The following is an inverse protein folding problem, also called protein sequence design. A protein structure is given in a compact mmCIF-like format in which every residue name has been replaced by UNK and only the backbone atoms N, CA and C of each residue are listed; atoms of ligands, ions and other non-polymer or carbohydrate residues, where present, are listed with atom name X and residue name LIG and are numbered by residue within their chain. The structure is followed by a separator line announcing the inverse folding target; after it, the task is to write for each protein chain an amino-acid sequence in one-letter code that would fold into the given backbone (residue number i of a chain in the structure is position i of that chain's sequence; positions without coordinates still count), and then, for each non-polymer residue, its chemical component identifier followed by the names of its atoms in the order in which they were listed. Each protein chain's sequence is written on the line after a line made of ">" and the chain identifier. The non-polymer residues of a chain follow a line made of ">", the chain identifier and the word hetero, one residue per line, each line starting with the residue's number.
data_IF_712537976935
#
_entry.id   IF_712537976935
#
_cell.length_a   1.000
_cell.length_b   1.000
_cell.length_c   1.000
_cell.angle_alpha   90.00
_cell.angle_beta   90.00
_cell.angle_gamma   90.00
#
_symmetry.space_group_name_H-M   'P 1'
#
loop_
_entity.id
_entity.type
_entity.pdbx_description
1 polymer ?
#
# COMPACT_ATOMS: atom_id res chain seq x y z
N UNK A 1 -57.84 -44.45 68.96
CA UNK A 1 -57.43 -43.20 67.21
C UNK A 1 -56.32 -43.45 66.42
N UNK A 2 -55.77 -43.52 65.89
CA UNK A 2 -55.04 -43.78 64.96
C UNK A 2 -55.22 -42.46 63.87
N UNK A 3 -53.99 -41.56 64.13
CA UNK A 3 -53.24 -40.78 63.49
C UNK A 3 -53.49 -40.23 62.10
N UNK A 4 -54.29 -39.88 61.21
CA UNK A 4 -53.76 -39.66 59.56
C UNK A 4 -52.30 -38.95 59.48
N UNK A 5 -51.51 -39.51 59.51
CA UNK A 5 -50.46 -39.01 58.67
C UNK A 5 -51.01 -38.53 57.35
N UNK A 6 -50.83 -37.46 56.65
CA UNK A 6 -51.34 -36.60 56.02
C UNK A 6 -49.12 -37.11 55.12
N UNK A 7 -49.31 -37.91 54.22
CA UNK A 7 -48.19 -38.04 53.24
C UNK A 7 -48.35 -36.35 52.50
N UNK A 8 -47.48 -35.44 52.64
CA UNK A 8 -47.52 -34.30 51.61
C UNK A 8 -46.07 -35.38 50.63
N UNK A 9 -46.42 -35.64 49.32
CA UNK A 9 -45.77 -36.66 48.12
C UNK A 9 -44.67 -35.67 48.34
N UNK A 10 -43.27 -35.67 48.32
CA UNK A 10 -42.33 -35.04 48.06
C UNK A 10 -42.24 -34.68 46.47
N UNK A 11 -42.46 -36.40 45.74
CA UNK A 11 -42.61 -36.28 44.14
C UNK A 11 -43.30 -34.95 43.54
N UNK A 12 -44.24 -34.73 43.84
CA UNK A 12 -44.52 -33.22 42.86
C UNK A 12 -44.46 -32.16 43.36
N UNK A 13 -43.36 -31.71 44.53
CA UNK A 13 -42.46 -30.61 44.35
C UNK A 13 -41.60 -30.75 43.41
N UNK A 14 -41.11 -32.04 43.36
CA UNK A 14 -39.67 -32.06 42.10
C UNK A 14 -39.97 -31.84 41.53
N UNK A 15 -41.34 -32.24 40.65
CA UNK A 15 -41.53 -32.49 39.36
C UNK A 15 -42.10 -31.15 39.15
N UNK A 16 -42.73 -30.05 40.03
CA UNK A 16 -42.75 -28.83 39.64
C UNK A 16 -41.73 -27.74 39.71
N UNK A 17 -40.53 -28.12 40.44
CA UNK A 17 -38.93 -27.66 40.53
C UNK A 17 -38.67 -27.91 38.88
N UNK A 18 -38.50 -29.33 38.73
CA UNK A 18 -37.98 -29.93 37.29
C UNK A 18 -38.53 -29.07 36.20
N UNK A 19 -39.82 -29.16 36.07
CA UNK A 19 -40.46 -28.05 35.61
C UNK A 19 -40.05 -26.91 34.67
N UNK A 20 -39.87 -25.63 36.16
CA UNK A 20 -39.33 -24.35 36.22
C UNK A 20 -38.07 -24.52 35.78
N UNK A 21 -37.26 -25.09 36.42
CA UNK A 21 -35.84 -25.18 36.09
C UNK A 21 -35.70 -25.28 34.33
N UNK A 22 -36.30 -26.30 33.89
CA UNK A 22 -35.99 -26.76 32.51
C UNK A 22 -36.78 -25.51 31.56
N UNK A 23 -37.55 -24.90 32.04
CA UNK A 23 -38.47 -23.64 31.61
C UNK A 23 -37.52 -22.41 30.99
N UNK A 24 -36.76 -22.55 32.61
CA UNK A 24 -35.18 -21.64 32.72
C UNK A 24 -34.02 -21.53 31.48
N UNK A 25 -33.83 -23.08 31.79
CA UNK A 25 -32.88 -23.62 31.06
C UNK A 25 -33.21 -23.51 29.23
N UNK A 26 -34.00 -23.83 28.90
CA UNK A 26 -34.86 -23.67 27.58
C UNK A 26 -35.35 -22.00 26.94
N UNK A 27 -35.33 -21.25 27.77
CA UNK A 27 -35.41 -19.67 27.72
C UNK A 27 -34.06 -19.15 27.88
N UNK A 28 -33.11 -19.40 28.38
CA UNK A 28 -31.90 -19.23 28.78
C UNK A 28 -30.78 -19.57 27.01
N UNK A 29 -31.17 -21.06 26.75
CA UNK A 29 -30.32 -21.42 25.47
C UNK A 29 -31.11 -20.87 24.17
N UNK A 30 -32.78 -20.48 24.36
CA UNK A 30 -32.88 -19.48 23.06
C UNK A 30 -32.25 -18.21 23.10
N UNK A 31 -32.41 -17.59 24.32
CA UNK A 31 -31.81 -16.48 23.74
C UNK A 31 -30.16 -16.36 23.59
N UNK A 32 -29.51 -17.50 23.96
CA UNK A 32 -28.28 -17.76 23.46
C UNK A 32 -28.07 -18.05 21.58
N UNK A 33 -29.18 -18.61 20.91
CA UNK A 33 -29.36 -18.60 19.63
C UNK A 33 -29.66 -17.38 19.41
N UNK A 34 -30.37 -16.79 19.65
CA UNK A 34 -31.21 -15.01 19.12
C UNK A 34 -29.32 -14.57 18.80
N UNK A 35 -28.65 -14.25 20.48
CA UNK A 35 -27.45 -14.02 20.61
C UNK A 35 -26.44 -13.93 19.43
N UNK A 36 -26.44 -15.25 19.18
CA UNK A 36 -24.92 -15.96 18.54
C UNK A 36 -25.93 -15.68 16.76
N UNK A 37 -26.88 -15.43 16.43
CA UNK A 37 -27.03 -14.99 14.96
C UNK A 37 -26.72 -13.43 15.04
N UNK A 38 -27.28 -12.76 15.84
CA UNK A 38 -27.01 -11.46 15.98
C UNK A 38 -25.53 -10.55 16.05
N UNK A 39 -24.43 -11.89 16.65
CA UNK A 39 -23.55 -11.54 16.51
C UNK A 39 -22.65 -11.83 15.20
N UNK A 40 -23.20 -13.17 14.28
CA UNK A 40 -22.49 -13.69 13.31
C UNK A 40 -23.02 -12.57 12.12
N UNK A 41 -24.42 -11.96 12.45
CA UNK A 41 -24.93 -10.90 11.32
C UNK A 41 -23.89 -9.48 11.63
N UNK A 42 -23.58 -9.03 12.63
CA UNK A 42 -22.70 -7.93 12.74
C UNK A 42 -21.15 -7.93 12.65
N UNK A 43 -20.73 -8.98 12.37
CA UNK A 43 -19.56 -9.85 11.43
C UNK A 43 -19.49 -9.33 10.28
N UNK A 44 -20.92 -10.14 10.26
CA UNK A 44 -20.58 -10.16 8.35
C UNK A 44 -20.98 -8.43 8.10
N UNK A 45 -21.53 -7.59 9.21
CA UNK A 45 -21.98 -6.27 8.50
C UNK A 45 -20.37 -5.29 8.71
N UNK A 46 -19.62 -5.86 9.56
CA UNK A 46 -18.06 -5.00 9.74
C UNK A 46 -17.58 -5.62 8.57
N UNK A 47 -17.59 -7.12 7.76
CA UNK A 47 -16.52 -7.49 6.97
C UNK A 47 -17.43 -6.48 5.27
N UNK A 48 -18.22 -5.93 5.66
CA UNK A 48 -19.13 -5.48 4.41
C UNK A 48 -18.69 -4.10 4.63
N UNK A 49 -18.98 -3.43 5.99
CA UNK A 49 -18.47 -2.49 5.96
C UNK A 49 -16.29 -1.57 5.76
N UNK A 50 -15.70 -2.56 6.25
CA UNK A 50 -14.18 -3.06 5.93
C UNK A 50 -14.02 -3.35 4.31
N UNK A 51 -15.07 -3.82 3.42
CA UNK A 51 -14.75 -3.81 2.35
C UNK A 51 -14.85 -1.91 1.46
N UNK A 52 -16.33 -1.88 2.35
CA UNK A 52 -16.95 -0.23 1.52
C UNK A 52 -15.69 0.74 1.51
N UNK A 53 -14.98 0.53 2.91
CA UNK A 53 -14.29 1.66 2.76
C UNK A 53 -12.78 1.94 2.86
N UNK A 54 -12.82 0.20 1.95
CA UNK A 54 -11.29 0.09 1.27
C UNK A 54 -11.80 0.41 -0.04
N UNK A 55 -12.54 -0.22 -1.00
CA UNK A 55 -12.95 0.56 -1.88
C UNK A 55 -13.34 1.75 -2.60
N UNK A 56 -14.32 2.65 -1.29
CA UNK A 56 -14.30 3.98 -0.83
C UNK A 56 -13.08 4.80 -1.06
N UNK A 57 -12.15 4.78 -0.62
CA UNK A 57 -10.74 5.02 -0.66
C UNK A 57 -10.22 5.17 -1.44
N UNK A 58 -10.16 3.90 -2.17
CA UNK A 58 -9.67 3.87 -3.77
C UNK A 58 -10.39 4.73 -4.70
N UNK A 59 -11.15 5.01 -4.30
CA UNK A 59 -12.23 6.05 -4.86
C UNK A 59 -12.11 7.57 -4.86
N UNK A 60 -11.32 7.78 -3.72
CA UNK A 60 -11.27 9.13 -3.58
C UNK A 60 -10.15 9.96 -4.24
N UNK A 61 -9.14 9.38 -5.03
CA UNK A 61 -8.36 10.27 -6.12
C UNK A 61 -9.37 10.87 -7.56
N UNK A 62 -10.18 10.21 -7.60
CA UNK A 62 -11.01 10.06 -9.02
C UNK A 62 -12.14 10.87 -8.52
N UNK A 63 -12.58 11.02 -7.01
CA UNK A 63 -13.83 11.36 -6.74
C UNK A 63 -15.31 10.64 -7.07
N UNK A 64 -14.73 8.70 -7.08
CA UNK A 64 -16.09 7.57 -7.37
C UNK A 64 -16.15 7.41 -5.82
N UNK A 65 -15.70 7.88 -4.52
CA UNK A 65 -15.57 7.23 -2.97
C UNK A 65 -16.97 6.44 -2.67
N UNK A 66 -18.13 7.64 -2.85
CA UNK A 66 -19.07 7.16 -2.81
C UNK A 66 -19.76 5.60 -3.90
N UNK A 67 -19.54 6.05 -4.69
CA UNK A 67 -19.97 4.84 -5.78
C UNK A 67 -19.50 3.28 -5.65
N UNK A 68 -17.96 3.86 -5.48
CA UNK A 68 -17.12 2.26 -4.87
C UNK A 68 -17.32 1.75 -3.57
N UNK A 69 -17.54 2.57 -2.78
CA UNK A 69 -18.00 1.98 -1.76
C UNK A 69 -19.78 1.22 -1.44
N UNK A 70 -20.25 1.81 -2.33
CA UNK A 70 -21.81 1.46 -2.34
C UNK A 70 -21.86 -0.07 -3.53
N UNK A 71 -21.29 -0.19 -4.32
CA UNK A 71 -20.53 -1.36 -4.66
C UNK A 71 -20.66 -1.76 -4.35
N UNK A 72 -19.16 -1.72 -3.46
CA UNK A 72 -18.64 -2.96 -2.51
C UNK A 72 -19.36 -3.75 -1.18
N UNK A 73 -20.08 -2.18 -0.66
CA UNK A 73 -21.13 -2.77 0.12
C UNK A 73 -22.18 -4.35 -0.53
N UNK A 74 -22.86 -3.52 -1.16
CA UNK A 74 -24.07 -4.36 -2.18
C UNK A 74 -23.37 -5.41 -2.53
N UNK A 75 -21.95 -5.98 -2.83
CA UNK A 75 -21.61 -6.95 -3.17
C UNK A 75 -21.87 -8.27 -1.58
N UNK A 76 -22.27 -7.81 -0.88
CA UNK A 76 -22.11 -8.39 0.79
C UNK A 76 -23.59 -8.37 1.03
N UNK A 77 -24.31 -9.58 1.54
CA UNK A 77 -25.41 -9.40 2.42
C UNK A 77 -25.81 -9.92 3.66
N UNK A 78 -26.64 -9.98 4.18
CA UNK A 78 -27.07 -10.10 5.09
C UNK A 78 -28.28 -10.95 5.24
N UNK A 79 -28.44 -11.87 6.28
CA UNK A 79 -29.94 -12.55 6.48
C UNK A 79 -30.63 -12.18 4.61
N UNK A 80 -29.81 -12.57 3.32
CA UNK A 80 -29.93 -12.80 1.89
C UNK A 80 -30.47 -11.82 1.35
N UNK A 81 -30.47 -10.50 1.60
CA UNK A 81 -30.44 -9.05 1.52
C UNK A 81 -29.83 -8.43 1.17
N UNK A 82 -28.88 -7.80 0.15
CA UNK A 82 -27.53 -6.53 0.26
C UNK A 82 -27.84 -5.48 0.91
N UNK A 83 -26.10 -5.21 1.56
CA UNK A 83 -26.40 -4.30 2.53
C UNK A 83 -26.06 -2.88 1.36
N UNK A 84 -27.13 -2.58 2.14
CA UNK A 84 -27.19 -1.01 0.87
C UNK A 84 -26.66 0.65 2.29
N UNK A 85 -25.94 1.65 1.20
CA UNK A 85 -24.96 1.92 2.12
C UNK A 85 -26.27 3.44 1.30
N UNK A 86 -26.46 4.44 2.12
CA UNK A 86 -26.84 5.57 1.86
C UNK A 86 -25.55 6.98 1.51
N UNK A 87 -25.77 7.58 0.61
CA UNK A 87 -24.81 8.92 1.03
C UNK A 87 -24.53 9.29 2.77
N UNK A 88 -25.13 9.64 3.50
CA UNK A 88 -24.84 9.98 4.82
C UNK A 88 -23.70 8.60 5.38
N UNK A 89 -23.71 7.55 5.04
CA UNK A 89 -23.24 6.23 5.69
C UNK A 89 -21.63 6.67 5.22
N UNK A 90 -21.65 7.27 4.42
CA UNK A 90 -19.98 7.05 3.29
C UNK A 90 -19.42 8.91 3.85
N UNK A 91 -18.77 8.81 4.60
CA UNK A 91 -18.19 10.23 5.03
C UNK A 91 -16.63 10.48 5.20
N UNK A 92 -16.09 10.87 4.20
CA UNK A 92 -14.15 11.27 3.85
C UNK A 92 -14.03 12.59 4.59
N UNK A 93 -12.82 12.57 4.90
CA UNK A 93 -12.27 13.32 6.01
C UNK A 93 -11.09 13.04 6.38
N UNK A 94 -10.14 13.38 7.40
CA UNK A 94 -8.78 13.29 7.75
C UNK A 94 -8.65 12.62 8.74
N UNK A 95 -7.40 11.46 8.39
CA UNK A 95 -7.21 10.82 10.07
C UNK A 95 -6.15 11.26 10.33
N UNK A 96 -5.87 11.29 11.74
CA UNK A 96 -4.83 11.65 12.33
C UNK A 96 -3.58 10.49 12.99
N UNK A 97 -2.71 9.98 12.78
CA UNK A 97 -2.10 8.87 13.15
C UNK A 97 -1.35 9.67 14.08
N UNK A 98 -1.32 10.35 14.77
CA UNK A 98 -0.96 10.41 16.04
C UNK A 98 -2.17 10.56 17.36
N UNK A 99 -3.16 11.00 16.76
CA UNK A 99 -4.74 11.26 18.14
C UNK A 99 -5.58 9.94 17.63
N UNK A 100 -4.95 9.34 16.63
CA UNK A 100 -5.96 7.92 16.34
C UNK A 100 -7.29 8.55 15.94
N UNK A 101 -8.00 10.02 15.28
CA UNK A 101 -8.72 10.05 15.11
C UNK A 101 -9.64 10.37 13.79
N UNK A 102 -10.31 10.06 13.75
CA UNK A 102 -11.03 10.39 12.52
C UNK A 102 -11.77 12.28 12.36
N UNK A 103 -11.63 12.86 11.54
CA UNK A 103 -12.38 14.31 11.56
C UNK A 103 -13.05 14.36 9.91
N UNK A 104 -14.66 14.82 10.31
CA UNK A 104 -15.23 14.71 8.36
C UNK A 104 -14.84 15.68 7.82
N UNK A 105 -14.75 15.56 6.32
CA UNK A 105 -14.67 16.99 5.60
C UNK A 105 -12.99 17.65 5.75
N UNK A 106 -13.04 18.60 5.32
CA UNK A 106 -11.53 19.13 5.29
C UNK A 106 -11.04 19.24 3.25
N UNK A 107 -9.99 20.28 3.73
CA UNK A 107 -9.47 20.71 1.76
C UNK A 107 -9.00 19.52 1.07
N UNK A 108 -8.24 18.49 1.93
CA UNK A 108 -7.37 17.55 1.49
C UNK A 108 -7.77 16.03 1.90
N UNK A 109 -8.64 15.45 1.93
CA UNK A 109 -9.11 14.58 2.72
C UNK A 109 -8.50 13.56 2.96
N UNK A 110 -7.72 12.30 3.43
CA UNK A 110 -6.89 11.17 3.43
C UNK A 110 -7.68 10.15 4.10
N UNK A 111 -8.28 10.28 3.97
CA UNK A 111 -9.75 9.26 4.80
C UNK A 111 -10.91 8.80 4.33
N UNK A 112 -11.51 7.94 4.92
CA UNK A 112 -12.81 7.56 4.25
C UNK A 112 -13.27 7.00 5.65
N UNK A 113 -14.71 7.22 6.24
CA UNK A 113 -15.44 6.96 7.16
C UNK A 113 -16.60 5.81 6.47
N UNK A 114 -16.93 5.02 7.00
CA UNK A 114 -18.22 3.83 6.50
C UNK A 114 -18.99 3.60 7.57
N UNK A 115 -20.39 3.61 7.82
CA UNK A 115 -21.06 3.19 8.65
C UNK A 115 -22.17 2.60 7.95
N UNK A 116 -21.89 1.23 8.02
CA UNK A 116 -22.98 0.22 7.70
C UNK A 116 -23.97 0.16 8.86
N UNK A 117 -25.00 -0.24 7.83
CA UNK A 117 -26.49 -0.35 9.84
C UNK A 117 -27.55 -1.47 9.17
N UNK A 118 -28.31 -2.03 9.71
CA UNK A 118 -29.11 -2.90 9.77
C UNK A 118 -30.23 -2.45 10.93
N UNK A 119 -31.24 -2.04 10.38
CA UNK A 119 -31.91 -0.73 11.19
C UNK A 119 -33.42 -1.30 11.12
N UNK A 120 -34.10 -0.83 11.84
CA UNK A 120 -36.12 -1.04 11.98
C UNK A 120 -36.41 0.31 10.95
N UNK A 121 -35.58 1.29 11.21
CA UNK A 121 -35.34 2.49 10.87
C UNK A 121 -35.43 2.39 9.03
N UNK A 122 -35.03 1.71 8.59
CA UNK A 122 -34.29 1.25 6.89
C UNK A 122 -34.91 0.03 6.70
N UNK A 123 -36.07 -0.37 7.52
CA UNK A 123 -36.24 -2.28 7.43
C UNK A 123 -35.32 -3.27 6.98
N UNK A 124 -34.10 -2.88 7.74
CA UNK A 124 -33.24 -4.43 7.73
C UNK A 124 -32.88 -4.79 8.70
N UNK A 125 -33.27 -4.15 10.08
CA UNK A 125 -33.16 -4.53 11.46
C UNK A 125 -33.22 -6.67 11.32
N UNK A 126 -32.03 -7.30 12.21
CA UNK A 126 -32.19 -8.28 12.03
C UNK A 126 -33.56 -9.05 13.16
N UNK A 127 -33.84 -10.07 12.51
CA UNK A 127 -35.30 -10.79 13.51
C UNK A 127 -34.61 -11.83 14.07
N UNK A 128 -35.70 -11.58 15.36
CA UNK A 128 -35.23 -12.48 16.63
C UNK A 128 -36.26 -13.68 16.66
N UNK A 129 -35.75 -14.98 16.96
CA UNK A 129 -36.94 -15.85 16.72
C UNK A 129 -37.18 -15.70 18.14
N UNK A 130 -36.62 -15.81 19.34
CA UNK A 130 -36.82 -16.32 20.55
C UNK A 130 -37.39 -15.20 21.65
N UNK A 131 -36.66 -14.36 21.54
CA UNK A 131 -36.82 -13.13 21.80
C UNK A 131 -37.91 -12.31 21.38
N UNK A 132 -38.05 -12.54 20.55
CA UNK A 132 -40.04 -12.42 19.85
C UNK A 132 -40.88 -12.74 20.80
N UNK A 133 -41.09 -13.87 21.09
CA UNK A 133 -42.01 -14.17 22.76
C UNK A 133 -41.81 -13.29 23.80
N UNK A 134 -40.57 -12.79 23.98
CA UNK A 134 -40.42 -11.86 25.24
C UNK A 134 -40.55 -10.33 24.07
N UNK A 135 -41.73 -9.93 23.63
CA UNK A 135 -41.65 -9.06 22.69
C UNK A 135 -40.48 -8.10 21.80
N UNK A 136 -39.50 -8.53 21.81
CA UNK A 136 -38.25 -8.13 21.02
C UNK A 136 -38.44 -8.86 19.69
N UNK A 137 -38.84 -7.85 18.72
CA UNK A 137 -39.23 -8.64 17.22
C UNK A 137 -37.46 -8.36 16.48
N UNK A 138 -36.77 -7.62 16.94
CA UNK A 138 -35.93 -7.40 16.01
C UNK A 138 -34.42 -6.59 16.79
N UNK A 139 -33.66 -6.68 16.27
CA UNK A 139 -32.45 -5.96 16.91
C UNK A 139 -31.56 -4.93 15.59
N UNK A 140 -31.80 -4.18 16.25
CA UNK A 140 -30.32 -3.03 15.18
C UNK A 140 -28.95 -3.08 15.59
N UNK A 141 -28.20 -2.99 14.41
CA UNK A 141 -26.95 -3.41 14.03
C UNK A 141 -26.15 -2.40 12.87
N UNK A 142 -24.88 -1.94 13.07
CA UNK A 142 -24.05 -1.12 13.25
C UNK A 142 -22.64 -1.69 12.68
N UNK A 143 -21.83 -1.26 11.95
CA UNK A 143 -20.65 -1.44 12.05
C UNK A 143 -20.06 -0.46 11.30
N UNK A 144 -19.15 0.31 11.48
CA UNK A 144 -18.60 1.40 11.39
C UNK A 144 -16.94 0.55 10.57
N UNK A 145 -16.08 1.00 10.00
CA UNK A 145 -14.77 1.06 9.50
C UNK A 145 -13.95 2.44 8.89
N UNK A 146 -12.82 2.68 8.76
CA UNK A 146 -12.36 3.85 8.61
C UNK A 146 -11.22 3.03 7.58
N UNK A 147 -10.94 3.48 6.22
CA UNK A 147 -9.61 3.38 5.44
C UNK A 147 -9.06 5.02 5.37
N UNK A 148 -7.69 5.16 5.05
CA UNK A 148 -6.96 6.02 5.06
C UNK A 148 -6.78 5.40 3.39
N UNK A 149 -6.25 6.63 2.64
CA UNK A 149 -5.61 6.79 1.39
C UNK A 149 -4.54 7.60 1.43
N UNK A 150 -3.29 6.96 1.35
CA UNK A 150 -2.33 7.98 1.07
C UNK A 150 -1.99 8.55 -0.96
N UNK A 151 -2.15 9.63 -0.61
CA UNK A 151 -2.22 10.64 -2.07
C UNK A 151 -0.82 10.29 -2.73
N UNK A 152 -1.18 9.93 -3.98
CA UNK A 152 0.13 9.77 -4.74
C UNK A 152 0.47 11.81 -4.71
N UNK A 153 1.68 11.55 -4.37
CA UNK A 153 2.42 12.80 -4.19
C UNK A 153 3.31 12.45 -6.21
N UNK A 154 3.25 13.60 -6.60
CA UNK A 154 3.64 14.11 -8.17
C UNK A 154 4.78 15.04 -7.78
N UNK A 155 6.19 14.47 -8.30
CA UNK A 155 6.91 15.22 -8.14
C UNK A 155 7.85 15.58 -9.57
N UNK A 156 8.12 16.82 -10.30
CA UNK A 156 8.96 16.92 -11.46
C UNK A 156 10.31 17.49 -11.12
N UNK A 157 11.26 16.20 -11.22
CA UNK A 157 12.26 16.75 -11.02
C UNK A 157 13.20 16.61 -11.86
N UNK A 158 14.22 17.61 -12.42
CA UNK A 158 15.42 17.67 -12.89
C UNK A 158 16.65 16.27 -12.20
N UNK A 159 16.84 15.54 -13.07
CA UNK A 159 18.32 14.64 -13.08
C UNK A 159 19.25 14.71 -13.98
N UNK A 160 20.60 15.59 -13.61
CA UNK A 160 21.70 15.74 -14.63
C UNK A 160 22.52 14.53 -14.88
N UNK A 161 22.94 14.66 -15.79
CA UNK A 161 24.38 13.56 -16.46
C UNK A 161 24.91 13.17 -15.66
N UNK A 162 25.88 14.37 -14.90
CA UNK A 162 26.03 13.44 -13.30
C UNK A 162 26.16 12.94 -12.53
N UNK A 163 24.71 12.64 -12.27
CA UNK A 163 24.05 12.11 -11.19
C UNK A 163 24.15 10.25 -11.10
N UNK A 164 25.47 10.27 -9.97
CA UNK A 164 26.30 8.38 -9.88
C UNK A 164 24.96 7.92 -9.25
N UNK A 165 24.61 6.73 -9.46
CA UNK A 165 23.56 6.20 -8.87
C UNK A 165 24.48 5.37 -7.81
N UNK A 166 25.06 5.12 -7.55
CA UNK A 166 26.43 4.64 -6.28
C UNK A 166 26.59 5.64 -5.27
N UNK A 167 26.38 6.66 -5.40
CA UNK A 167 26.44 7.89 -4.70
C UNK A 167 25.14 7.97 -3.71
N UNK A 168 24.47 7.71 -3.90
CA UNK A 168 22.79 7.44 -3.09
C UNK A 168 23.18 7.10 -1.80
N UNK A 169 22.54 8.15 -0.81
CA UNK A 169 22.83 8.34 0.38
C UNK A 169 23.83 8.54 1.29
N UNK A 170 24.91 8.46 0.07
CA UNK A 170 26.15 8.42 1.25
C UNK A 170 26.69 9.61 1.15
N UNK A 171 27.56 10.05 2.39
CA UNK A 171 27.47 11.45 3.03
C UNK A 171 28.73 12.16 2.55
N UNK A 172 28.24 13.31 2.16
CA UNK A 172 29.51 14.67 1.53
C UNK A 172 30.93 14.10 1.95
N UNK A 173 31.74 13.85 0.57
CA UNK A 173 33.40 14.01 0.56
C UNK A 173 33.31 12.37 -0.04
N UNK A 174 32.07 11.41 0.12
CA UNK A 174 32.48 10.08 -0.52
C UNK A 174 32.99 10.22 -1.46
N UNK A 175 33.69 9.77 -2.15
CA UNK A 175 34.16 9.55 -3.54
C UNK A 175 33.87 8.26 -4.20
N UNK A 176 33.72 8.26 -5.42
CA UNK A 176 33.93 6.89 -6.14
C UNK A 176 34.91 6.36 -5.82
N UNK A 177 34.85 4.80 -5.72
CA UNK A 177 36.03 4.03 -5.35
C UNK A 177 37.67 3.72 -6.43
N UNK A 178 37.42 4.37 -7.40
CA UNK A 178 37.76 3.76 -8.34
C UNK A 178 38.97 4.56 -8.52
N UNK A 179 38.98 5.85 -8.77
CA UNK A 179 40.46 6.44 -8.84
C UNK A 179 39.59 8.00 -8.46
N UNK A 180 40.61 8.71 -7.12
CA UNK A 180 40.48 9.99 -7.02
C UNK A 180 40.56 11.12 -8.13
N UNK A 181 41.06 10.63 -9.55
CA UNK A 181 41.68 11.18 -10.31
C UNK A 181 40.25 11.81 -11.22
N UNK A 182 39.36 10.83 -11.28
CA UNK A 182 37.96 11.40 -12.29
C UNK A 182 37.26 11.90 -11.21
N UNK A 183 37.47 12.81 -10.56
CA UNK A 183 36.72 13.66 -9.64
C UNK A 183 35.02 13.46 -9.03
N UNK A 184 34.29 11.94 -9.47
CA UNK A 184 33.33 11.79 -8.97
C UNK A 184 32.95 11.72 -7.18
N UNK A 185 32.71 12.88 -6.76
CA UNK A 185 31.92 13.26 -4.92
C UNK A 185 30.84 13.52 -4.53
N UNK A 186 30.00 13.04 -3.72
CA UNK A 186 29.58 13.58 -3.08
C UNK A 186 29.65 14.71 -2.80
N UNK A 187 28.75 15.85 -2.49
CA UNK A 187 27.25 15.74 -2.91
C UNK A 187 27.12 16.23 -4.69
N UNK A 188 28.68 16.47 -5.39
CA UNK A 188 28.42 17.17 -6.48
C UNK A 188 27.74 16.01 -7.83
N UNK A 189 28.02 14.85 -7.48
CA UNK A 189 27.29 13.48 -8.38
C UNK A 189 26.89 12.59 -7.58
N UNK A 190 26.09 13.29 -6.55
CA UNK A 190 25.38 12.27 -5.97
C UNK A 190 24.05 12.31 -6.89
N UNK A 191 23.30 11.48 -7.01
CA UNK A 191 22.12 11.13 -7.62
C UNK A 191 20.76 11.52 -7.15
N UNK A 192 19.92 12.07 -7.46
CA UNK A 192 18.76 12.95 -7.25
C UNK A 192 17.76 12.19 -6.50
N UNK A 193 17.80 12.79 -5.10
CA UNK A 193 16.04 12.11 -4.31
C UNK A 193 15.05 12.71 -5.32
N UNK A 194 14.00 11.52 -5.17
CA UNK A 194 12.32 12.33 -5.64
C UNK A 194 11.95 12.55 -3.97
N UNK A 195 11.32 13.66 -4.25
CA UNK A 195 10.13 13.99 -2.73
C UNK A 195 8.82 13.31 -2.96
N UNK A 196 9.51 11.97 -3.20
CA UNK A 196 7.96 11.00 -3.12
C UNK A 196 7.58 9.96 -1.55
N UNK A 197 6.77 10.07 -1.09
CA UNK A 197 6.06 9.39 0.09
C UNK A 197 6.09 7.49 -0.35
N UNK A 198 6.71 7.04 0.25
CA UNK A 198 6.70 5.92 -0.18
C UNK A 198 6.27 4.85 0.93
N UNK A 199 5.88 3.83 0.58
CA UNK A 199 5.16 3.01 1.32
C UNK A 199 5.39 1.16 0.53
N UNK A 200 5.96 0.10 1.08
CA UNK A 200 6.02 -1.03 0.90
C UNK A 200 4.66 -1.58 -0.33
N UNK A 201 5.43 -2.06 -1.01
CA UNK A 201 4.15 -3.10 -2.04
C UNK A 201 3.41 -1.76 -2.84
N UNK A 202 3.62 -0.41 -2.56
CA UNK A 202 3.11 0.37 -3.38
C UNK A 202 3.52 0.33 -5.16
N UNK A 203 2.81 0.89 -5.82
CA UNK A 203 3.36 0.93 -7.04
C UNK A 203 3.73 2.31 -7.40
N UNK A 204 4.72 2.14 -7.84
CA UNK A 204 5.14 3.82 -8.91
C UNK A 204 5.59 3.71 -10.45
N UNK A 205 5.45 4.75 -10.94
CA UNK A 205 5.59 4.99 -12.39
C UNK A 205 5.95 5.94 -12.59
N UNK A 206 6.88 6.26 -13.74
CA UNK A 206 7.64 7.58 -14.08
C UNK A 206 7.40 7.75 -15.36
N UNK A 207 7.53 9.06 -15.72
CA UNK A 207 7.60 9.41 -16.94
C UNK A 207 8.71 10.52 -17.34
N UNK A 208 10.06 9.56 -17.92
CA UNK A 208 10.97 10.91 -18.27
C UNK A 208 11.22 11.58 -19.59
N UNK A 209 11.86 12.74 -19.77
CA UNK A 209 12.03 13.40 -20.70
C UNK A 209 13.29 13.68 -20.72
N UNK A 210 13.90 14.26 -22.17
CA UNK A 210 15.44 14.93 -21.84
C UNK A 210 16.62 13.68 -22.11
N UNK A 211 17.58 14.04 -22.58
CA UNK A 211 18.78 13.48 -23.46
C UNK A 211 20.17 13.96 -22.12
N UNK A 212 20.82 13.08 -21.98
CA UNK A 212 22.51 13.13 -21.39
C UNK A 212 23.26 12.78 -22.20
N UNK A 213 24.68 12.88 -21.95
CA UNK A 213 25.99 12.27 -22.81
C UNK A 213 27.01 11.65 -21.89
N UNK A 214 27.21 10.95 -22.23
CA UNK A 214 28.31 10.24 -21.36
C UNK A 214 29.64 10.37 -21.22
N UNK A 215 30.02 11.58 -21.59
CA UNK A 215 30.95 12.22 -22.09
C UNK A 215 31.36 13.73 -22.24
N UNK A 216 31.79 14.61 -22.32
CA UNK A 216 31.61 15.84 -23.10
C UNK A 216 31.96 15.29 -24.28
N UNK A 217 31.79 15.01 -25.38
CA UNK A 217 31.83 15.26 -26.79
C UNK A 217 31.25 13.93 -27.19
N UNK A 218 30.54 13.43 -26.91
CA UNK A 218 29.76 12.39 -26.94
C UNK A 218 28.36 12.69 -27.53
N UNK A 219 27.26 11.76 -28.09
CA UNK A 219 26.48 12.04 -28.36
C UNK A 219 25.57 11.99 -26.91
N UNK A 220 24.35 13.09 -27.30
CA UNK A 220 23.19 13.12 -26.27
C UNK A 220 22.33 11.78 -26.59
N UNK A 221 22.03 10.92 -25.77
CA UNK A 221 21.38 9.77 -25.55
C UNK A 221 19.69 9.92 -25.05
N UNK A 222 18.74 9.99 -25.42
CA UNK A 222 17.31 9.98 -24.69
C UNK A 222 17.77 9.06 -23.22
N UNK A 223 16.46 9.05 -22.42
CA UNK A 223 16.20 8.33 -21.12
C UNK A 223 16.40 6.93 -21.42
N UNK A 224 16.70 6.13 -22.69
CA UNK A 224 16.62 5.06 -22.80
C UNK A 224 18.07 4.31 -22.68
N UNK A 225 19.08 5.41 -23.10
CA UNK A 225 20.07 5.14 -22.76
C UNK A 225 20.94 5.02 -24.88
N UNK A 226 22.09 4.69 -24.97
CA UNK A 226 23.06 4.15 -26.09
C UNK A 226 22.44 2.93 -26.38
N UNK A 227 21.09 2.45 -27.82
CA UNK A 227 20.93 0.98 -28.01
C UNK A 227 22.23 0.41 -28.06
N UNK A 228 23.28 1.07 -28.66
CA UNK A 228 24.92 0.21 -29.42
C UNK A 228 25.59 0.31 -28.33
N UNK A 229 25.38 0.54 -26.45
CA UNK A 229 26.23 0.43 -25.70
C UNK A 229 25.91 0.19 -24.31
N UNK A 230 25.85 -1.01 -24.09
CA UNK A 230 25.40 -2.00 -22.90
C UNK A 230 26.20 -2.00 -21.76
N UNK A 231 26.52 -1.34 -20.77
CA UNK A 231 27.84 -1.54 -19.74
C UNK A 231 27.00 -1.92 -18.16
N UNK A 232 28.07 -1.92 -17.67
CA UNK A 232 27.78 -2.18 -15.94
C UNK A 232 29.18 -0.66 -15.49
N UNK A 233 28.75 -0.34 -14.18
CA UNK A 233 29.82 0.45 -13.50
C UNK A 233 30.73 -0.92 -13.08
N UNK A 234 31.82 -0.67 -13.61
CA UNK A 234 33.39 -1.29 -13.60
C UNK A 234 33.65 -1.29 -12.46
N UNK A 235 33.95 -0.23 -11.78
CA UNK A 235 34.22 -0.46 -10.25
C UNK A 235 33.34 -1.35 -9.51
N UNK A 236 32.43 -1.57 -9.86
CA UNK A 236 31.63 -2.64 -8.95
C UNK A 236 32.03 -3.80 -9.33
N UNK A 237 32.24 -3.74 -10.88
CA UNK A 237 32.35 -5.34 -11.80
C UNK A 237 33.77 -5.47 -11.32
N UNK A 238 34.88 -4.87 -10.83
CA UNK A 238 35.80 -5.16 -10.68
C UNK A 238 36.34 -5.56 -9.16
N UNK A 239 35.95 -5.05 -8.03
CA UNK A 239 35.77 -5.13 -6.91
C UNK A 239 35.90 -6.64 -6.43
N UNK A 240 35.57 -7.63 -7.53
CA UNK A 240 34.70 -9.11 -7.23
C UNK A 240 33.45 -8.63 -6.38
N UNK A 241 32.85 -7.78 -5.84
CA UNK A 241 32.24 -8.11 -5.06
C UNK A 241 30.58 -7.71 -5.53
N UNK A 242 30.73 -7.25 -6.59
CA UNK A 242 29.88 -6.47 -7.56
C UNK A 242 28.59 -5.31 -7.15
N UNK A 243 29.61 -4.70 -6.35
CA UNK A 243 29.04 -3.43 -5.76
C UNK A 243 29.70 -2.30 -5.39
N UNK A 244 29.19 -1.15 -5.24
CA UNK A 244 29.78 -0.12 -4.70
C UNK A 244 29.09 0.47 -3.81
N UNK A 245 29.99 1.16 -2.16
CA UNK A 245 28.85 1.89 -1.48
C UNK A 245 28.15 1.00 -0.93
N UNK A 246 27.78 -0.51 -0.67
CA UNK A 246 26.67 -1.27 -0.66
C UNK A 246 25.79 -1.54 -1.69
N UNK A 247 25.41 -0.22 -2.65
CA UNK A 247 24.34 -0.69 -3.62
C UNK A 247 25.39 -1.70 -4.89
N UNK A 248 23.87 -2.71 -5.23
CA UNK A 248 24.67 -3.70 -6.42
C UNK A 248 24.85 -2.93 -7.24
N UNK A 249 25.86 -3.37 -8.44
CA UNK A 249 25.88 -3.00 -9.55
C UNK A 249 24.66 -3.94 -10.66
N UNK A 250 24.46 -2.80 -11.93
CA UNK A 250 23.61 -3.30 -12.85
C UNK A 250 23.90 -2.92 -14.41
N UNK A 251 23.76 -3.91 -14.86
CA UNK A 251 23.98 -3.90 -16.70
C UNK A 251 23.23 -3.54 -17.22
N UNK A 252 22.93 -2.31 -17.76
CA UNK A 252 22.08 -1.15 -18.40
C UNK A 252 22.72 -0.37 -19.77
N UNK A 253 21.52 -0.03 -20.43
CA UNK A 253 22.39 0.89 -22.07
C UNK A 253 23.30 2.44 -21.02
N UNK A 254 24.09 2.53 -21.53
CA UNK A 254 24.72 3.87 -21.02
C UNK A 254 23.99 5.56 -21.34
N UNK A 255 24.18 6.11 -20.72
CA UNK A 255 23.43 7.23 -20.58
C UNK A 255 21.79 6.96 -20.37
N UNK A 256 21.52 5.38 -19.92
CA UNK A 256 20.00 5.38 -19.46
C UNK A 256 19.59 6.12 -18.11
N UNK A 257 18.80 5.69 -17.44
CA UNK A 257 17.69 6.66 -16.42
C UNK A 257 17.47 5.56 -15.83
N UNK A 258 18.52 5.24 -14.17
CA UNK A 258 18.26 4.07 -13.32
C UNK A 258 17.76 4.69 -11.92
N UNK A 259 17.23 3.58 -11.46
CA UNK A 259 16.27 4.25 -10.13
C UNK A 259 16.84 3.38 -8.73
N UNK A 260 16.85 3.71 -7.64
CA UNK A 260 17.64 2.86 -6.46
C UNK A 260 16.07 3.70 -5.62
N UNK A 261 16.25 2.39 -4.56
CA UNK A 261 15.48 2.16 -3.35
C UNK A 261 16.41 2.39 -2.49
N UNK A 262 16.25 3.35 -0.84
CA UNK A 262 17.27 2.93 0.07
C UNK A 262 16.19 3.06 1.29
N UNK A 263 16.43 2.40 2.13
CA UNK A 263 15.71 2.89 3.60
C UNK A 263 16.43 4.07 4.45
N UNK A 264 16.39 4.36 5.63
CA UNK A 264 17.05 5.74 6.14
C UNK A 264 18.28 4.98 6.54
N UNK A 265 18.54 3.99 6.74
CA UNK A 265 20.08 3.51 7.15
C UNK A 265 20.81 4.37 5.56
N UNK A 266 22.57 4.36 6.03
CA UNK A 266 23.62 4.70 4.90
C UNK A 266 23.80 3.11 4.03
N UNK A 267 23.75 2.92 2.79
CA UNK A 267 24.09 1.79 2.22
C UNK A 267 25.02 0.92 2.56
N UNK A 268 26.09 1.13 2.52
CA UNK A 268 27.40 0.48 2.96
C UNK A 268 27.70 -0.06 4.32
N UNK A 269 26.58 0.09 5.47
CA UNK A 269 26.25 -0.62 6.51
C UNK A 269 25.81 -1.91 6.25
N UNK A 270 25.58 -2.66 4.94
CA UNK A 270 24.75 -3.81 5.07
C UNK A 270 25.53 -4.16 3.35
N UNK A 271 25.85 -5.48 3.42
CA UNK A 271 25.49 -5.87 2.07
C UNK A 271 25.09 -5.49 0.79
N UNK A 272 25.52 -5.66 -0.55
CA UNK A 272 24.88 -5.17 -1.65
C UNK A 272 23.72 -6.35 -1.91
N UNK A 273 22.45 -6.25 -2.58
CA UNK A 273 21.76 -7.28 -2.90
C UNK A 273 22.45 -8.25 -4.36
N UNK A 274 21.89 -8.95 -5.13
CA UNK A 274 22.39 -9.46 -6.35
C UNK A 274 22.15 -8.12 -7.33
N UNK A 275 22.52 -7.91 -8.08
CA UNK A 275 22.96 -7.35 -9.42
C UNK A 275 21.65 -7.72 -10.25
N UNK A 276 21.24 -6.51 -10.96
CA UNK A 276 20.02 -7.04 -12.37
C UNK A 276 20.69 -6.80 -13.35
N UNK A 277 20.27 -7.41 -14.40
CA UNK A 277 20.73 -7.51 -15.75
C UNK A 277 19.95 -7.08 -16.56
N UNK A 278 19.87 -5.43 -17.56
CA UNK A 278 19.05 -4.94 -18.71
C UNK A 278 19.66 -5.17 -19.80
N UNK A 279 20.99 -6.22 -20.28
CA UNK A 279 21.73 -6.07 -21.22
C UNK A 279 20.63 -6.05 -22.40
N UNK A 280 19.72 -7.14 -22.58
CA UNK A 280 18.52 -7.37 -23.62
C UNK A 280 17.39 -6.03 -23.78
N UNK A 281 16.94 -6.11 -24.19
CA UNK A 281 15.55 -5.46 -24.68
C UNK A 281 14.90 -5.94 -24.24
N UNK A 282 14.56 -7.52 -23.93
CA UNK A 282 13.57 -7.96 -23.05
C UNK A 282 13.12 -7.88 -21.94
N UNK A 283 14.47 -7.54 -21.36
CA UNK A 283 14.77 -7.20 -19.95
C UNK A 283 14.21 -5.56 -19.32
N UNK A 284 14.75 -4.82 -20.45
CA UNK A 284 14.43 -3.74 -20.62
C UNK A 284 13.21 -2.93 -20.65
N UNK A 285 12.30 -3.84 -21.53
CA UNK A 285 10.53 -3.89 -21.45
C UNK A 285 9.99 -4.57 -20.72
N UNK A 286 10.04 -5.01 -19.16
CA UNK A 286 9.41 -5.41 -18.27
C UNK A 286 8.20 -4.52 -18.28
N UNK A 287 6.83 -4.97 -17.94
CA UNK A 287 5.85 -4.32 -17.66
C UNK A 287 5.53 -3.90 -16.04
N UNK A 288 6.28 -4.78 -15.18
CA UNK A 288 6.41 -4.71 -13.48
C UNK A 288 7.83 -5.29 -12.74
N UNK A 289 8.34 -4.60 -12.13
CA UNK A 289 9.27 -5.16 -11.58
C UNK A 289 9.52 -4.69 -10.31
N UNK A 290 9.71 -5.61 -8.94
CA UNK A 290 10.07 -5.15 -7.59
C UNK A 290 11.51 -5.76 -6.94
N UNK A 291 12.11 -4.26 -7.48
CA UNK A 291 13.59 -4.06 -6.55
C UNK A 291 13.38 -4.54 -5.27
N UNK A 292 14.67 -5.06 -4.96
CA UNK A 292 15.45 -5.11 -3.09
C UNK A 292 15.34 -3.07 -2.83
N UNK A 293 16.18 -3.21 -1.55
CA UNK A 293 16.40 -1.95 -1.73
C UNK A 293 17.86 -2.19 -1.80
N UNK A 294 18.78 -1.19 -2.24
CA UNK A 294 19.80 -1.04 -2.73
C UNK A 294 20.61 -1.40 -4.15
N UNK A 295 19.52 -2.23 -4.52
CA UNK A 295 19.03 -3.00 -6.13
C UNK A 295 19.14 -1.48 -7.14
N UNK A 296 20.06 -1.36 -7.96
CA UNK A 296 19.39 -0.32 -9.24
C UNK A 296 18.53 -0.97 -10.15
N UNK A 297 17.69 -0.53 -10.68
CA UNK A 297 16.92 -0.54 -11.93
C UNK A 297 16.34 0.14 -13.20
N UNK A 298 16.79 -0.77 -14.26
CA UNK A 298 16.44 0.35 -15.18
C UNK A 298 14.91 0.93 -15.27
N UNK A 299 14.91 2.06 -15.18
CA UNK A 299 13.50 3.10 -15.54
C UNK A 299 13.47 3.20 -17.56
N UNK A 300 14.40 3.98 -17.93
CA UNK A 300 14.40 3.91 -19.21
C UNK A 300 13.57 5.57 -19.09
N UNK A 301 12.77 5.39 -19.94
CA UNK A 301 11.61 6.91 -20.24
C UNK A 301 10.05 6.60 -19.49
N UNK A 302 10.38 5.18 -18.87
CA UNK A 302 9.42 4.79 -18.19
C UNK A 302 8.30 4.53 -18.40
N UNK A 303 8.34 4.19 -20.01
CA UNK A 303 6.65 3.34 -20.63
C UNK A 303 7.61 1.76 -20.83
N UNK A 304 6.51 0.83 -21.63
CA UNK A 304 6.46 -0.23 -22.10
C UNK A 304 6.71 -0.44 -23.60
N UNK A 305 6.89 -1.73 -24.02
CA UNK A 305 7.51 -1.70 -25.74
C UNK A 305 6.03 -1.12 -26.70
N UNK A 306 4.76 -0.96 -25.91
CA UNK A 306 3.80 -0.21 -26.56
C UNK A 306 3.96 1.14 -26.48
N UNK A 307 4.85 1.80 -26.63
CA UNK A 307 5.04 3.29 -25.85
C UNK A 307 4.01 4.54 -25.67
N UNK A 308 3.37 3.47 -24.48
CA UNK A 308 2.16 4.16 -23.67
C UNK A 308 1.82 3.51 -22.11
N UNK A 309 2.10 2.25 -22.58
CA UNK A 309 2.00 1.56 -21.18
C UNK A 309 3.15 2.17 -20.25
N UNK A 310 2.45 2.88 -19.05
CA UNK A 310 4.08 3.03 -17.75
C UNK A 310 4.03 1.79 -17.42
N UNK A 311 5.13 1.35 -17.10
CA UNK A 311 6.20 0.89 -16.23
C UNK A 311 5.96 0.40 -14.78
N UNK A 312 5.69 -0.53 -14.03
CA UNK A 312 5.22 -0.74 -12.60
C UNK A 312 6.46 -1.05 -11.91
N UNK A 313 6.75 -0.05 -11.08
CA UNK A 313 8.14 -0.24 -10.16
C UNK A 313 7.10 -0.76 -8.76
N UNK A 314 7.17 -1.45 -8.26
CA UNK A 314 6.80 -2.20 -6.79
C UNK A 314 7.80 -1.89 -6.04
N UNK A 315 7.63 -0.58 -4.81
CA UNK A 315 8.51 -0.36 -4.07
C UNK A 315 8.55 -1.17 -2.89
N UNK A 316 9.69 -1.90 -2.88
CA UNK A 316 10.21 -2.83 -1.60
C UNK A 316 9.95 -2.38 -0.24
N UNK A 317 9.86 -3.25 0.97
CA UNK A 317 9.53 -3.09 2.17
C UNK A 317 10.69 -2.56 2.53
N UNK A 318 10.03 -1.44 3.41
CA UNK A 318 11.51 -0.62 4.10
C UNK A 318 11.92 0.55 3.25
N UNK A 319 11.38 0.54 2.26
CA UNK A 319 11.74 2.28 1.59
C UNK A 319 11.30 3.18 2.51
N UNK A 320 12.43 4.24 2.52
CA UNK A 320 11.98 6.07 2.57
C UNK A 320 12.47 6.58 1.41
N UNK A 321 13.18 6.19 1.01
CA UNK A 321 13.85 7.10 0.10
C UNK A 321 14.35 6.53 -1.66
N UNK A 322 13.78 7.32 -2.55
CA UNK A 322 14.20 6.66 -3.94
C UNK A 322 14.94 7.95 -4.33
N UNK A 323 15.89 7.42 -5.36
CA UNK A 323 17.46 8.31 -6.12
C UNK A 323 17.12 7.57 -7.71
N UNK A 324 17.40 8.93 -8.28
CA UNK A 324 17.44 8.64 -9.76
C UNK A 324 18.42 8.99 -10.36
N UNK A 325 19.37 8.27 -11.00
CA UNK A 325 20.69 8.94 -11.85
C UNK A 325 20.44 8.35 -13.25
N UNK A 326 21.87 8.35 -13.94
CA UNK A 326 22.11 8.20 -14.72
C UNK A 326 23.10 6.86 -14.90
N UNK A 327 23.19 6.29 -15.99
CA UNK A 327 23.95 5.07 -16.14
C UNK A 327 25.14 5.43 -16.57
N UNK A 328 26.68 4.93 -16.25
CA UNK A 328 27.73 5.14 -17.06
C UNK A 328 28.47 3.99 -16.63
N UNK A 329 29.71 4.06 -17.06
CA UNK A 329 30.45 2.56 -16.71
C UNK A 329 31.81 3.44 -15.56
N UNK A 330 31.68 4.50 -15.77
CA UNK A 330 33.13 5.03 -14.96
C UNK A 330 33.38 6.15 -14.22
N UNK A 331 32.99 7.48 -14.59
CA UNK A 331 33.16 8.96 -14.48
C UNK A 331 32.05 9.41 -14.59
N UNK A 332 31.05 9.80 -13.69
CA UNK A 332 29.79 10.90 -14.05
C UNK A 332 30.12 12.44 -13.94
N UNK A 333 31.20 12.44 -13.65
CA UNK A 333 32.01 14.40 -13.73
C UNK A 333 31.89 14.55 -14.85
N UNK A 334 32.08 13.76 -15.96
CA UNK A 334 32.69 14.40 -17.14
C UNK A 334 31.39 14.60 -17.84
N UNK A 335 30.10 13.94 -17.19
CA UNK A 335 28.65 14.10 -18.26
C UNK A 335 27.82 14.93 -18.78
N UNK A 336 27.20 15.31 -19.40
CA UNK A 336 26.59 16.77 -19.85
C UNK A 336 24.86 16.37 -19.84
N UNK A 337 24.26 17.10 -19.82
CA UNK A 337 22.73 17.39 -20.25
C UNK A 337 22.22 16.76 -18.81
N UNK A 338 20.45 17.24 -18.77
CA UNK A 338 19.73 16.66 -18.13
C UNK A 338 18.53 15.81 -18.59
N UNK A 339 17.87 15.45 -17.68
CA UNK A 339 16.16 14.65 -17.93
C UNK A 339 15.96 15.13 -16.72
N UNK A 340 14.54 14.97 -17.07
CA UNK A 340 13.06 15.43 -16.40
C UNK A 340 12.60 14.65 -15.86
N UNK A 341 11.72 14.11 -14.70
CA UNK A 341 10.80 13.16 -14.39
C UNK A 341 9.67 13.88 -13.73
N UNK A 342 8.21 12.92 -14.29
CA UNK A 342 7.44 12.82 -13.31
C UNK A 342 7.14 11.54 -13.17
N UNK A 343 6.82 12.03 -11.51
CA UNK A 343 6.62 10.49 -10.61
C UNK A 343 4.75 10.40 -10.28
N UNK A 344 4.33 9.52 -10.51
CA UNK A 344 3.47 9.25 -9.77
C UNK A 344 3.45 8.02 -9.14
N UNK A 345 3.03 8.11 -8.18
CA UNK A 345 2.54 7.36 -6.66
C UNK A 345 1.19 6.24 -6.80
N UNK A 346 0.83 5.55 -7.05
CA UNK A 346 -0.41 4.72 -7.08
C UNK A 346 -1.00 5.39 -5.54
N UNK A 347 -2.28 5.10 -4.82
CA UNK A 347 -2.82 5.43 -3.54
C UNK A 347 -2.48 3.81 -3.24
N UNK A 348 -2.12 4.08 -1.91
CA UNK A 348 -2.19 3.48 -0.88
C UNK A 348 -3.25 3.24 0.14
N UNK A 349 -4.38 2.17 0.14
CA UNK A 349 -5.06 2.26 1.03
C UNK A 349 -5.12 1.15 2.32
N UNK A 350 -5.47 1.56 3.93
CA UNK A 350 -5.08 1.28 4.12
C UNK A 350 -6.02 1.40 5.61
N UNK A 351 -6.85 -0.22 6.21
CA UNK A 351 -7.62 -0.17 7.24
C UNK A 351 -6.97 0.55 8.70
N UNK A 352 -7.90 1.34 9.54
CA UNK A 352 -7.23 1.82 10.51
C UNK A 352 -8.12 1.75 11.37
N UNK A 353 -8.10 0.95 12.29
CA UNK A 353 -8.87 0.44 13.58
C UNK A 353 -8.82 1.45 14.97
#
# INVERSE_FOLDING_TARGET
>A
VPGRRSCWDPCGFAVIYLLVIFTLLCGMVSLAVDYGRVSLDKAMLQLAADAAARHGAEGMPTGHSLANAQAAAAANSIEGSPIVLLASDVVTGTWSKTTKTFSPGGTSPNAIQVTAHCSASRGTAIPTLFASVLGVKSCDIHATAIATVTTASQGVIAVPGTSDPWLAGMPNGTTADYYSAFGDVAPNESPTQIPVSLTGGQVINFQFQGSVSNWSGDNSYGCNGDPGYVGCNWWAEYNNNNSEHGIANVTAPIASVIGIFLSDSQPDLSAAPSALDFSTAAEQQYTSISPQLKQPFFIGDGLCADGVTLKSIVVPQGATRLYVGCMDFQEWSDNSGSMTTTVTATPTVTMVQ
#
